data_IF_083330746511
#
_entry.id   IF_083330746511
#
_cell.length_a   1.000
_cell.length_b   1.000
_cell.length_c   1.000
_cell.angle_alpha   90.00
_cell.angle_beta   90.00
_cell.angle_gamma   90.00
#
_symmetry.space_group_name_H-M   'P 1'
#
loop_
_entity.id
_entity.type
_entity.pdbx_description
1 polymer ?
#
# COMPACT_ATOMS: atom_id res chain seq x y z
N UNK A 1 14.24 -7.45 2.21
CA UNK A 1 13.23 -6.99 3.29
C UNK A 1 12.82 -7.78 4.40
N UNK A 2 12.44 -8.81 4.00
CA UNK A 2 11.77 -9.84 5.08
C UNK A 2 12.74 -10.49 6.37
N UNK A 3 14.19 -10.26 6.07
CA UNK A 3 15.32 -10.68 7.37
C UNK A 3 15.09 -9.40 7.93
N UNK A 4 15.09 -8.29 7.90
CA UNK A 4 15.03 -7.04 8.26
C UNK A 4 14.07 -7.23 9.04
N UNK A 5 12.22 -7.51 8.42
CA UNK A 5 11.23 -7.07 8.80
C UNK A 5 11.11 -8.27 9.65
N UNK A 6 12.22 -9.64 10.46
CA UNK A 6 12.09 -10.53 11.09
C UNK A 6 13.09 -9.87 12.61
N UNK A 7 13.57 -8.81 11.96
CA UNK A 7 14.58 -9.06 12.87
C UNK A 7 13.88 -8.23 14.51
N UNK A 8 14.26 -7.89 15.71
CA UNK A 8 13.73 -7.87 16.55
C UNK A 8 13.57 -5.69 16.48
N UNK A 9 12.20 -5.18 17.12
CA UNK A 9 12.28 -4.08 16.65
C UNK A 9 13.81 -3.25 17.02
N UNK A 10 14.41 -3.76 18.09
CA UNK A 10 15.79 -2.68 18.95
C UNK A 10 17.20 -3.30 17.89
N UNK A 11 16.67 -4.08 16.99
CA UNK A 11 18.14 -4.33 16.10
C UNK A 11 17.64 -3.53 14.95
N UNK A 12 16.70 -3.72 14.35
CA UNK A 12 16.03 -2.34 13.33
C UNK A 12 16.69 -0.95 13.89
N UNK A 13 16.37 -0.33 14.98
CA UNK A 13 16.27 0.93 15.67
C UNK A 13 17.51 1.71 15.24
N UNK A 14 19.18 1.06 15.48
CA UNK A 14 20.21 1.92 15.31
C UNK A 14 20.35 2.11 13.49
N UNK A 15 19.50 1.20 12.22
CA UNK A 15 19.63 1.49 10.83
C UNK A 15 18.79 2.44 10.59
N UNK A 16 17.46 2.51 11.01
CA UNK A 16 16.71 3.70 11.28
C UNK A 16 17.31 5.27 11.61
N UNK A 17 17.45 4.98 13.01
CA UNK A 17 18.34 6.07 13.40
C UNK A 17 19.51 6.59 12.21
N UNK A 18 20.21 6.23 11.88
CA UNK A 18 21.23 6.75 11.49
C UNK A 18 21.08 7.09 9.61
N UNK A 19 19.95 6.68 9.24
CA UNK A 19 19.52 6.96 8.05
C UNK A 19 18.47 8.08 8.09
N UNK A 20 18.03 7.74 9.62
CA UNK A 20 17.26 9.78 9.34
C UNK A 20 18.22 10.65 9.84
N UNK A 21 19.22 10.63 10.63
CA UNK A 21 20.71 11.80 10.51
C UNK A 21 21.20 11.99 9.59
N UNK A 22 21.35 10.71 8.47
CA UNK A 22 21.72 11.41 6.85
C UNK A 22 20.60 11.65 6.35
N UNK A 23 19.34 11.76 6.20
CA UNK A 23 18.28 12.31 5.35
C UNK A 23 18.06 13.63 5.89
N UNK A 24 18.55 13.89 6.93
CA UNK A 24 17.70 15.01 8.23
C UNK A 24 16.61 14.93 7.76
N UNK A 25 15.68 13.50 8.81
CA UNK A 25 14.47 13.30 8.41
C UNK A 25 13.91 12.59 10.21
N UNK A 26 13.12 11.84 10.22
CA UNK A 26 12.99 11.56 11.72
C UNK A 26 13.12 9.73 11.59
N UNK A 27 13.06 9.19 13.01
CA UNK A 27 13.39 7.93 12.80
C UNK A 27 12.05 7.01 12.22
N UNK A 28 10.41 7.92 12.96
CA UNK A 28 9.48 7.18 12.20
C UNK A 28 9.26 7.70 11.42
N UNK A 29 9.63 8.41 10.21
CA UNK A 29 9.18 8.73 9.10
C UNK A 29 10.28 7.34 8.48
N UNK A 30 11.39 7.34 8.62
CA UNK A 30 12.35 6.45 8.18
C UNK A 30 11.72 4.85 8.13
N UNK A 31 11.19 5.00 9.64
CA UNK A 31 10.66 3.28 9.88
C UNK A 31 9.23 3.44 9.28
N UNK A 32 8.56 3.99 8.89
CA UNK A 32 7.15 3.98 8.50
C UNK A 32 7.27 3.93 6.81
N UNK A 33 8.27 4.77 6.10
CA UNK A 33 8.90 4.29 4.77
C UNK A 33 9.51 2.68 4.63
N UNK A 34 9.93 2.47 5.53
CA UNK A 34 10.11 0.51 5.39
C UNK A 34 8.60 -0.01 5.34
N UNK A 35 8.28 0.07 6.14
CA UNK A 35 6.93 -0.46 6.15
C UNK A 35 6.24 -0.35 5.27
N UNK A 36 5.86 0.85 4.13
CA UNK A 36 5.25 0.60 3.30
C UNK A 36 5.90 0.29 2.11
N UNK A 37 7.11 0.42 1.55
CA UNK A 37 7.83 -0.40 1.09
C UNK A 37 7.48 -1.92 0.79
N UNK A 38 7.76 -2.32 2.50
CA UNK A 38 7.43 -4.04 2.57
C UNK A 38 6.18 -3.89 2.44
N UNK A 39 4.78 -3.10 2.67
CA UNK A 39 4.00 -3.89 2.29
C UNK A 39 3.31 -3.97 1.37
N UNK A 40 4.07 -2.96 0.56
CA UNK A 40 3.78 -2.90 -1.19
C UNK A 40 4.53 -3.91 -2.11
N UNK A 41 5.50 -4.54 -1.58
CA UNK A 41 5.96 -5.55 -1.99
C UNK A 41 5.13 -6.94 -1.70
N UNK A 42 4.71 -6.90 -0.92
CA UNK A 42 3.65 -8.28 -0.43
C UNK A 42 2.17 -7.76 -1.55
N UNK A 43 1.95 -6.94 -1.35
CA UNK A 43 0.42 -6.66 -1.92
C UNK A 43 0.54 -7.09 -3.65
N UNK A 44 1.65 -6.51 -3.97
CA UNK A 44 1.91 -6.62 -5.52
C UNK A 44 2.83 -8.24 -5.52
N UNK A 45 2.90 -9.41 -4.64
CA UNK A 45 3.13 -10.43 -4.45
C UNK A 45 2.08 -11.79 -4.51
N UNK A 46 0.94 -11.16 -3.79
CA UNK A 46 -0.01 -11.89 -3.86
C UNK A 46 -0.52 -12.54 -5.39
N UNK A 47 -1.04 -13.49 -5.52
CA UNK A 47 -2.03 -14.33 -6.37
C UNK A 47 -2.95 -15.04 -6.30
N UNK A 48 -4.07 -14.35 -7.18
CA UNK A 48 -5.31 -15.01 -7.23
C UNK A 48 -6.09 -13.72 -6.85
N UNK A 49 -5.65 -12.63 -6.92
CA UNK A 49 -6.19 -11.21 -6.69
C UNK A 49 -6.57 -10.47 -8.58
N UNK A 50 -7.21 -9.83 -8.21
CA UNK A 50 -7.72 -8.41 -9.06
C UNK A 50 -6.52 -7.72 -8.99
N UNK A 51 -5.92 -7.59 -10.85
CA UNK A 51 -4.71 -6.67 -10.84
C UNK A 51 -4.75 -5.51 -9.90
N UNK A 52 -3.84 -5.02 -9.02
CA UNK A 52 -3.73 -3.79 -8.43
C UNK A 52 -2.77 -2.66 -8.88
N UNK A 53 -3.02 -1.33 -8.97
CA UNK A 53 -2.23 -0.25 -9.51
C UNK A 53 -1.90 0.67 -8.40
N UNK A 54 -0.52 0.87 -8.19
CA UNK A 54 -0.52 1.71 -6.61
C UNK A 54 -0.35 3.33 -7.56
N UNK A 55 -1.07 4.36 -6.79
CA UNK A 55 -1.36 5.47 -7.10
C UNK A 55 -1.22 6.55 -5.88
N UNK A 56 -1.96 8.02 -6.01
CA UNK A 56 -1.70 8.14 -4.83
C UNK A 56 -0.85 9.18 -4.01
N UNK A 57 -0.44 9.74 -3.39
CA UNK A 57 0.71 11.38 -2.65
C UNK A 57 1.71 9.81 -2.36
N UNK A 58 1.88 8.93 -2.38
CA UNK A 58 2.93 7.97 -1.87
C UNK A 58 3.86 7.28 -3.08
N UNK A 59 2.81 7.01 -4.42
CA UNK A 59 3.20 7.00 -5.86
C UNK A 59 3.91 8.02 -6.30
N UNK A 60 3.24 9.35 -6.27
CA UNK A 60 3.99 10.08 -6.68
C UNK A 60 5.21 11.12 -6.15
N UNK A 61 5.70 10.67 -4.92
CA UNK A 61 6.87 10.93 -4.32
C UNK A 61 7.98 9.63 -4.22
N UNK A 62 7.31 8.44 -4.11
CA UNK A 62 8.56 7.18 -4.18
C UNK A 62 8.49 6.86 -5.58
N UNK A 63 7.40 6.98 -6.43
CA UNK A 63 7.75 6.62 -8.09
C UNK A 63 8.01 7.13 -9.20
N UNK A 64 7.76 8.53 -8.70
CA UNK A 64 7.30 9.93 -9.78
C UNK A 64 8.56 11.27 -9.05
N UNK A 65 9.03 11.02 -8.39
CA UNK A 65 9.63 12.24 -7.81
C UNK A 65 9.21 13.19 -7.46
N UNK A 66 8.22 13.46 -7.66
CA UNK A 66 7.53 14.61 -8.00
C UNK A 66 7.21 15.68 -6.58
N UNK A 67 6.67 15.21 -5.43
CA UNK A 67 6.95 15.21 -4.28
C UNK A 67 7.45 15.08 -3.58
N UNK A 68 8.23 16.12 -2.79
CA UNK A 68 9.13 15.79 -1.48
C UNK A 68 8.85 16.48 -0.73
N UNK A 69 7.26 14.97 0.05
CA UNK A 69 7.29 15.53 1.62
C UNK A 69 6.86 13.65 1.60
N UNK A 70 6.99 13.58 2.85
CA UNK A 70 6.38 12.13 2.59
C UNK A 70 4.81 11.82 3.11
N UNK A 71 4.33 10.73 2.86
CA UNK A 71 3.36 10.02 2.38
C UNK A 71 3.05 9.04 3.25
N UNK A 72 1.78 8.79 3.55
CA UNK A 72 1.71 7.57 4.99
C UNK A 72 0.70 6.76 4.67
N UNK A 73 0.13 7.32 3.36
CA UNK A 73 -1.23 5.54 2.94
C UNK A 73 -0.24 5.14 1.78
N UNK A 74 -1.04 3.84 1.50
CA UNK A 74 -0.69 3.27 0.04
C UNK A 74 -1.81 3.36 -0.35
N UNK A 75 -2.42 4.33 -1.31
CA UNK A 75 -3.30 4.55 -2.61
C UNK A 75 -3.45 3.11 -3.69
N UNK A 76 -4.25 2.20 -3.24
CA UNK A 76 -4.25 0.85 -4.54
C UNK A 76 -5.81 1.28 -5.30
N UNK A 77 -5.50 1.06 -6.53
CA UNK A 77 -6.58 0.62 -7.31
C UNK A 77 -6.66 -0.58 -7.97
N UNK A 78 -8.32 -1.27 -7.87
CA UNK A 78 -8.16 -2.70 -7.96
C UNK A 78 -9.07 -2.89 -9.69
N UNK A 79 -8.71 -3.19 -10.84
CA UNK A 79 -9.60 -3.25 -11.71
C UNK A 79 -10.73 -3.95 -11.67
N UNK A 80 -11.27 -3.13 -12.22
CA UNK A 80 -13.02 -3.35 -12.00
C UNK A 80 -13.82 -4.03 -12.63
N UNK A 81 -12.97 -4.49 -14.15
CA UNK A 81 -13.36 -5.24 -15.37
C UNK A 81 -12.95 -6.59 -14.54
N UNK A 82 -12.28 -6.75 -13.47
CA UNK A 82 -12.15 -8.44 -13.19
C UNK A 82 -13.30 -8.70 -11.86
N UNK A 83 -13.81 -7.80 -11.30
CA UNK A 83 -15.25 -7.41 -10.67
C UNK A 83 -16.89 -7.38 -11.58
N UNK A 84 -16.12 -7.88 -12.66
CA UNK A 84 -17.89 -7.74 -13.36
C UNK A 84 -18.23 -6.34 -14.12
N UNK A 85 -17.24 -4.89 -13.61
CA UNK A 85 -17.97 -4.14 -14.18
C UNK A 85 -16.98 -3.35 -15.53
N UNK A 86 -17.36 -4.00 -16.38
CA UNK A 86 -16.72 -3.80 -17.89
C UNK A 86 -18.15 -3.77 -18.79
N UNK A 87 -18.13 -3.49 -19.60
CA UNK A 87 -19.12 -2.97 -21.22
C UNK A 87 -19.85 -2.09 -20.53
N UNK A 88 -21.35 -2.71 -21.00
CA UNK A 88 -22.31 -2.22 -20.34
C UNK A 88 -22.87 -1.91 -18.83
N UNK A 89 -21.69 -2.02 -18.01
CA UNK A 89 -21.50 -2.21 -16.69
C UNK A 89 -20.20 -1.56 -16.52
N UNK A 90 -19.93 -0.82 -17.20
CA UNK A 90 -18.21 -0.04 -17.18
C UNK A 90 -18.81 1.25 -16.66
N UNK A 91 -18.79 2.24 -15.50
CA UNK A 91 -18.74 3.59 -15.02
C UNK A 91 -18.66 4.31 -15.96
N UNK A 92 -17.39 4.15 -17.35
CA UNK A 92 -16.91 4.90 -18.04
C UNK A 92 -17.92 5.16 -19.40
N UNK A 93 -19.37 3.97 -19.52
CA UNK A 93 -19.99 3.78 -20.39
C UNK A 93 -20.74 5.26 -20.68
N UNK A 94 -20.69 6.13 -21.60
CA UNK A 94 -21.11 7.32 -22.30
C UNK A 94 -22.55 7.35 -21.63
N UNK A 95 -23.22 6.25 -22.53
CA UNK A 95 -24.75 5.92 -22.56
C UNK A 95 -25.05 5.49 -21.58
N UNK A 96 -24.94 5.42 -19.56
CA UNK A 96 -25.27 5.07 -18.61
C UNK A 96 -25.77 7.00 -18.24
N UNK A 97 -27.25 6.51 -18.09
CA UNK A 97 -28.20 7.49 -17.23
C UNK A 97 -27.30 8.12 -15.85
N UNK A 98 -27.16 9.06 -15.02
CA UNK A 98 -27.27 9.48 -13.86
C UNK A 98 -27.60 8.72 -12.80
N UNK A 99 -28.75 7.73 -12.57
CA UNK A 99 -28.82 7.22 -11.67
C UNK A 99 -28.59 5.34 -11.66
N UNK A 100 -28.36 5.38 -13.38
CA UNK A 100 -27.71 3.55 -12.82
C UNK A 100 -26.50 3.95 -13.47
N UNK A 101 -25.86 4.91 -13.45
CA UNK A 101 -24.26 5.24 -12.70
C UNK A 101 -23.79 5.00 -11.59
N UNK A 102 -25.00 6.25 -10.25
CA UNK A 102 -25.05 6.12 -8.94
C UNK A 102 -25.19 4.68 -8.77
N UNK A 103 -25.96 3.61 -9.49
CA UNK A 103 -26.54 2.19 -8.58
C UNK A 103 -25.47 1.48 -9.17
N UNK A 104 -24.48 1.49 -10.34
CA UNK A 104 -23.41 0.75 -10.52
C UNK A 104 -22.23 0.74 -9.60
N UNK A 105 -22.26 2.67 -9.08
CA UNK A 105 -20.81 3.03 -8.49
C UNK A 105 -21.32 2.20 -7.09
N UNK A 106 -22.21 2.20 -6.35
CA UNK A 106 -22.55 1.47 -5.06
C UNK A 106 -22.22 0.34 -5.38
N UNK A 107 -22.38 -0.19 -5.75
CA UNK A 107 -22.53 -2.46 -6.50
C UNK A 107 -20.79 -2.00 -6.69
N UNK A 108 -19.97 -1.46 -7.31
CA UNK A 108 -18.42 -1.58 -7.26
C UNK A 108 -18.20 -1.58 -6.26
N UNK A 109 -18.23 -0.43 -5.48
CA UNK A 109 -18.12 -0.18 -3.60
C UNK A 109 -17.81 -1.66 -3.26
N UNK A 110 -19.53 -1.87 -2.76
CA UNK A 110 -19.53 -3.40 -2.27
C UNK A 110 -18.97 -4.35 -2.84
N UNK A 111 -18.72 -4.94 -4.05
CA UNK A 111 -18.29 -5.40 -4.59
C UNK A 111 -15.96 -5.36 -4.72
N UNK A 112 -15.80 -3.90 -4.26
CA UNK A 112 -14.37 -3.97 -3.99
C UNK A 112 -14.72 -4.53 -2.14
N UNK A 113 -15.18 -3.92 -1.39
CA UNK A 113 -15.14 -4.10 -0.18
C UNK A 113 -15.32 -5.86 0.27
N UNK A 114 -16.15 -6.12 -0.73
CA UNK A 114 -16.27 -8.02 -0.51
C UNK A 114 -14.97 -8.54 -0.43
N UNK A 115 -14.13 -7.95 -1.97
CA UNK A 115 -13.06 -8.36 -2.59
C UNK A 115 -11.76 -8.26 -1.08
N UNK A 116 -11.70 -7.16 -0.79
CA UNK A 116 -10.82 -6.71 0.22
C UNK A 116 -10.80 -7.75 1.45
N UNK A 117 -12.23 -7.80 1.56
CA UNK A 117 -12.42 -8.41 3.33
C UNK A 117 -12.26 -10.30 2.86
N UNK A 118 -12.98 -10.32 1.93
CA UNK A 118 -12.87 -11.94 1.73
C UNK A 118 -11.95 -12.51 1.11
N UNK A 119 -10.80 -12.03 0.29
CA UNK A 119 -9.80 -12.55 -0.25
C UNK A 119 -8.36 -11.74 -0.50
N UNK A 120 -8.32 -10.43 -0.49
CA UNK A 120 -6.70 -10.05 -0.08
C UNK A 120 -6.61 -9.88 1.24
N UNK A 121 -7.15 -9.26 2.41
CA UNK A 121 -6.79 -9.20 3.86
C UNK A 121 -6.78 -10.97 3.87
N UNK A 122 -7.35 -11.85 3.90
CA UNK A 122 -6.73 -13.13 4.19
C UNK A 122 -5.39 -13.64 3.59
N UNK A 123 -5.09 -13.49 2.38
CA UNK A 123 -3.65 -13.83 1.69
C UNK A 123 -3.09 -13.01 2.40
N UNK A 124 -3.22 -11.54 2.29
CA UNK A 124 -2.21 -10.83 2.92
C UNK A 124 -2.05 -11.29 4.66
N UNK A 125 -2.91 -10.67 5.48
CA UNK A 125 -2.71 -11.22 6.76
C UNK A 125 -1.61 -13.01 6.83
N UNK A 126 -1.97 -13.89 5.91
CA UNK A 126 -0.98 -15.06 6.18
C UNK A 126 0.13 -14.88 5.53
N UNK A 127 -0.07 -14.14 4.07
CA UNK A 127 1.91 -13.99 3.99
C UNK A 127 2.60 -12.83 5.22
N UNK A 128 1.45 -12.37 6.14
CA UNK A 128 2.52 -11.32 7.03
C UNK A 128 2.65 -12.53 8.16
N UNK A 129 1.59 -13.29 8.28
CA UNK A 129 1.79 -13.63 9.68
C UNK A 129 3.52 -15.01 9.53
N UNK A 130 3.11 -15.59 8.26
CA UNK A 130 4.36 -16.37 8.03
C UNK A 130 5.71 -16.08 7.82
N UNK A 131 5.86 -14.51 7.86
CA UNK A 131 7.49 -13.19 8.25
C UNK A 131 7.43 -12.95 9.45
N UNK A 132 6.41 -11.99 9.67
CA UNK A 132 6.77 -11.68 11.11
C UNK A 132 6.25 -12.39 12.28
N UNK A 133 5.61 -13.49 12.34
CA UNK A 133 5.66 -14.31 13.24
C UNK A 133 5.01 -13.92 14.30
N UNK A 134 5.44 -14.03 15.52
CA UNK A 134 4.87 -14.04 16.78
C UNK A 134 5.38 -12.34 17.33
N UNK A 135 5.73 -11.21 16.37
CA UNK A 135 6.20 -10.36 16.78
C UNK A 135 4.59 -9.19 17.03
N UNK A 136 4.59 -8.14 17.52
CA UNK A 136 3.12 -7.78 17.86
C UNK A 136 2.63 -6.83 16.51
N UNK A 137 2.25 -7.20 15.93
CA UNK A 137 1.34 -6.60 14.59
C UNK A 137 -0.38 -7.03 14.58
N UNK A 138 -0.73 -6.54 14.00
CA UNK A 138 -2.14 -6.74 13.74
C UNK A 138 -2.76 -5.96 12.21
N UNK A 139 -2.83 -6.50 11.22
CA UNK A 139 -4.00 -6.04 10.17
C UNK A 139 -5.33 -6.79 9.94
N UNK A 140 -5.79 -5.23 10.09
CA UNK A 140 -7.28 -5.58 9.91
C UNK A 140 -8.27 -4.36 9.33
N UNK A 141 -9.66 -4.51 8.50
CA UNK A 141 -10.31 -3.54 7.87
C UNK A 141 -10.59 -2.27 9.23
N UNK A 142 -10.69 -1.02 8.55
CA UNK A 142 -10.95 0.30 9.35
C UNK A 142 -12.06 -0.31 10.16
N UNK A 143 -12.40 0.51 11.01
CA UNK A 143 -13.66 0.65 11.98
C UNK A 143 -14.35 2.12 11.27
N UNK A 144 -13.61 2.61 10.29
CA UNK A 144 -14.91 3.98 9.88
C UNK A 144 -15.76 3.50 9.04
N UNK A 145 -16.68 3.75 8.88
CA UNK A 145 -18.04 3.91 8.02
C UNK A 145 -17.71 4.17 6.54
N UNK A 146 -16.81 5.34 6.58
CA UNK A 146 -16.27 6.04 5.41
C UNK A 146 -15.36 5.27 4.97
N UNK A 147 -14.21 3.95 5.64
CA UNK A 147 -12.97 3.81 4.98
C UNK A 147 -13.82 2.09 4.95
N UNK A 148 -14.66 2.09 4.72
CA UNK A 148 -15.11 0.55 4.13
C UNK A 148 -14.23 -0.44 3.16
N UNK A 149 -13.06 -0.03 2.60
CA UNK A 149 -12.35 -0.17 1.48
C UNK A 149 -10.85 -0.10 1.86
N UNK A 150 -10.95 0.13 3.31
CA UNK A 150 -9.22 0.31 3.76
C UNK A 150 -8.70 -0.94 4.82
N UNK A 151 -7.83 -1.25 4.94
CA UNK A 151 -7.14 -1.79 6.11
C UNK A 151 -6.24 -0.93 6.55
N UNK A 152 -5.99 -1.46 7.79
CA UNK A 152 -4.59 -0.98 8.89
C UNK A 152 -3.41 -1.86 8.87
N UNK A 153 -2.50 -1.81 8.77
CA UNK A 153 -1.66 -2.31 9.22
C UNK A 153 -0.61 -1.81 10.30
N UNK A 154 -0.81 -1.87 11.52
CA UNK A 154 -0.46 -2.15 12.62
C UNK A 154 1.13 -2.75 12.67
N UNK A 155 2.22 -1.95 12.25
CA UNK A 155 3.60 -2.94 11.84
C UNK A 155 4.60 -2.77 13.23
N UNK A 156 5.29 -4.03 13.49
CA UNK A 156 5.66 -4.35 14.57
C UNK A 156 7.20 -3.21 14.75
N UNK A 157 6.78 -2.14 15.77
CA UNK A 157 7.43 -0.69 15.89
C UNK A 157 8.37 -1.02 16.38
N UNK A 158 9.70 0.01 15.86
CA UNK A 158 10.93 -0.09 16.79
C UNK A 158 11.27 1.12 17.77
N UNK A 159 10.37 2.14 17.31
CA UNK A 159 9.81 3.86 18.04
C UNK A 159 9.15 3.85 18.82
N UNK A 160 8.71 4.72 19.94
CA UNK A 160 7.46 4.85 20.52
C UNK A 160 6.93 5.76 19.88
N UNK A 161 5.64 5.95 19.44
CA UNK A 161 5.04 6.73 18.50
C UNK A 161 3.98 7.98 19.64
N UNK A 162 4.34 9.44 19.10
CA UNK A 162 3.64 10.75 19.98
C UNK A 162 2.08 10.04 19.33
N UNK A 163 1.23 10.59 20.50
CA UNK A 163 -0.33 10.60 20.03
C UNK A 163 -0.84 11.07 18.66
N UNK A 164 0.07 11.78 18.12
CA UNK A 164 -0.19 12.59 16.80
C UNK A 164 0.05 11.54 15.40
N UNK A 165 1.28 10.63 15.50
CA UNK A 165 1.89 9.40 14.71
C UNK A 165 1.17 8.25 15.78
N UNK A 166 1.29 7.59 14.45
CA UNK A 166 0.63 5.65 14.85
C UNK A 166 1.22 5.01 14.02
N UNK A 167 2.07 4.09 15.06
CA UNK A 167 2.35 2.90 13.74
C UNK A 167 1.59 2.15 12.89
N UNK A 168 0.95 2.55 11.97
CA UNK A 168 0.07 2.02 11.17
C UNK A 168 0.44 2.67 9.97
N UNK A 169 0.56 1.51 8.84
CA UNK A 169 -0.08 2.10 7.65
C UNK A 169 -1.43 2.19 7.30
N UNK A 170 -2.05 3.00 6.35
CA UNK A 170 -3.44 2.73 6.58
C UNK A 170 -3.62 2.92 4.34
N UNK A 171 -3.96 1.36 4.07
CA UNK A 171 -4.41 0.61 2.81
C UNK A 171 -5.39 0.92 2.17
N UNK A 172 -5.80 1.88 1.45
CA UNK A 172 -6.83 2.39 0.72
C UNK A 172 -7.28 1.72 -0.76
N UNK A 173 -7.78 0.59 -0.87
CA UNK A 173 -8.74 0.56 -2.22
C UNK A 173 -9.89 1.14 -3.13
N UNK A 174 -9.57 1.88 -4.11
CA UNK A 174 -10.30 2.87 -4.73
C UNK A 174 -10.73 2.23 -6.05
N UNK A 175 -11.47 2.34 -6.49
CA UNK A 175 -12.48 2.23 -7.84
C UNK A 175 -11.11 2.31 -8.97
N UNK A 176 -10.80 1.13 -9.54
CA UNK A 176 -9.64 1.51 -10.23
C UNK A 176 -10.00 1.85 -11.69
N UNK A 177 -9.22 3.10 -12.31
CA UNK A 177 -9.64 3.18 -14.10
C UNK A 177 -8.74 2.06 -15.07
N UNK A 178 -8.97 1.79 -15.81
CA UNK A 178 -8.40 0.82 -16.91
C UNK A 178 -6.99 1.45 -17.37
N UNK A 179 -6.96 2.55 -17.33
CA UNK A 179 -5.92 3.16 -17.39
C UNK A 179 -4.44 2.54 -17.64
N UNK A 180 -3.37 2.61 -18.82
CA UNK A 180 -2.31 1.92 -18.47
C UNK A 180 -1.36 2.57 -17.70
N UNK A 181 -0.78 0.98 -17.04
CA UNK A 181 0.41 0.84 -15.81
C UNK A 181 1.79 0.66 -16.34
N UNK A 182 2.33 1.34 -15.44
CA UNK A 182 3.91 1.10 -15.48
C UNK A 182 4.38 0.33 -14.64
N UNK A 183 5.60 -0.80 -15.07
CA UNK A 183 6.19 -0.82 -14.45
C UNK A 183 7.48 -0.51 -13.37
N UNK A 184 7.47 -0.33 -12.08
CA UNK A 184 8.26 0.60 -11.42
C UNK A 184 8.83 -0.63 -10.13
N UNK A 185 10.00 0.20 -9.43
CA UNK A 185 10.60 -0.57 -8.32
C UNK A 185 10.72 0.86 -7.22
N UNK A 186 10.26 0.32 -5.78
CA UNK A 186 10.05 1.42 -5.08
C UNK A 186 11.14 0.58 -4.01
N UNK A 187 11.82 1.08 -3.33
CA UNK A 187 13.35 0.74 -2.15
C UNK A 187 12.94 1.77 -0.92
N UNK A 188 12.91 0.79 0.59
CA UNK A 188 12.99 2.05 1.71
C UNK A 188 14.18 2.66 1.42
N UNK A 189 14.22 3.65 2.19
CA UNK A 189 15.19 4.82 2.23
C UNK A 189 16.87 4.04 3.35
N UNK A 190 15.86 3.15 4.28
CA UNK A 190 17.34 2.49 4.45
C UNK A 190 18.06 1.54 3.81
N UNK A 191 17.49 0.95 2.73
CA UNK A 191 17.48 -0.08 1.87
C UNK A 191 18.65 1.05 1.31
N UNK A 192 18.82 2.38 0.34
CA UNK A 192 19.53 3.19 -0.11
C UNK A 192 20.93 3.35 0.87
N UNK A 193 20.46 3.05 2.64
CA UNK A 193 21.91 3.44 3.05
C UNK A 193 22.68 2.27 3.23
N UNK A 194 22.01 1.32 3.42
CA UNK A 194 22.67 -0.29 4.10
C UNK A 194 22.62 -0.79 2.83
N UNK A 195 22.91 -0.84 1.61
CA UNK A 195 22.63 -1.83 0.67
C UNK A 195 23.56 -3.14 0.88
N UNK A 196 24.95 -3.22 1.33
CA UNK A 196 25.07 -4.34 1.95
C UNK A 196 24.14 -5.45 2.82
N UNK A 197 23.01 -4.57 3.74
CA UNK A 197 22.33 -5.53 4.58
C UNK A 197 20.92 -6.40 3.35
N UNK A 198 20.99 -5.76 2.68
CA UNK A 198 19.72 -5.30 1.80
C UNK A 198 19.99 -6.04 0.19
N UNK A 199 19.69 -7.10 0.33
CA UNK A 199 19.74 -8.20 -0.86
C UNK A 199 19.23 -7.80 -2.31
N UNK A 200 19.39 -7.49 -3.57
CA UNK A 200 18.99 -6.78 -4.87
C UNK A 200 17.20 -7.68 -4.81
N UNK A 201 16.66 -8.14 -4.22
CA UNK A 201 15.18 -8.70 -3.79
C UNK A 201 14.12 -7.40 -2.97
N UNK A 202 15.37 -6.47 -2.51
CA UNK A 202 14.90 -5.43 -1.54
C UNK A 202 13.79 -4.41 -2.22
N UNK A 203 14.19 -4.47 -3.29
CA UNK A 203 12.67 -3.47 -3.95
C UNK A 203 11.42 -4.54 -3.99
N UNK A 204 10.18 -3.00 -4.03
CA UNK A 204 9.00 -3.79 -4.47
C UNK A 204 8.64 -3.31 -6.07
N UNK A 205 8.59 -4.55 -6.62
CA UNK A 205 8.14 -4.57 -7.95
C UNK A 205 6.55 -4.27 -7.69
N UNK A 206 6.02 -2.99 -8.83
CA UNK A 206 4.84 -2.86 -8.82
C UNK A 206 4.22 -2.24 -10.12
N UNK A 207 3.02 -1.92 -9.65
CA UNK A 207 2.27 -1.65 -11.38
C UNK A 207 1.94 -0.26 -10.43
N UNK A 208 2.83 0.90 -11.20
CA UNK A 208 2.04 2.38 -10.94
C UNK A 208 1.02 2.76 -12.12
N UNK A 209 0.56 3.24 -11.43
CA UNK A 209 -0.52 4.03 -12.40
C UNK A 209 0.20 5.54 -13.07
N UNK A 210 -0.52 5.99 -14.88
CA UNK A 210 0.21 6.45 -14.74
C UNK A 210 -0.16 7.79 -14.28
N UNK A 211 1.41 8.90 -14.51
CA UNK A 211 1.16 10.04 -13.88
C UNK A 211 -0.52 11.14 -13.72
N UNK A 212 -0.82 10.90 -14.84
CA UNK A 212 -2.21 11.79 -15.18
C UNK A 212 -3.62 11.21 -13.73
N UNK A 213 -3.40 9.81 -14.00
CA UNK A 213 -4.30 9.08 -12.98
C UNK A 213 -3.74 9.35 -10.99
N UNK A 214 -2.51 9.57 -11.14
CA UNK A 214 -1.82 10.07 -9.51
C UNK A 214 -2.38 11.82 -9.43
N UNK A 215 -2.71 12.32 -10.23
CA UNK A 215 -2.95 13.93 -10.02
C UNK A 215 -4.49 14.07 -10.14
N UNK A 216 -5.13 12.94 -10.52
CA UNK A 216 -6.48 12.71 -10.29
C UNK A 216 -7.22 12.09 -8.85
#
# INVERSE_FOLDING_TARGET
MDDFAKAKPSERQPYFEETAALRNSTTTAVEKDFWICWTLRHLFLLEGIPELRFKGGTSLSKVFGLIDRFSEDIDMSINRAALGFSGERDLANPLLSGTKRKSLDEELRAAITAEVNSTILPKLHDRFQSILGGQRWELAPSRDENEEMTLLFHYPNAFEYSSYLRPQIKIEFGRGDQQPSEKSSVTPFVTEMFPDIFTEKSAAVLDAGNLVQNLL
#
